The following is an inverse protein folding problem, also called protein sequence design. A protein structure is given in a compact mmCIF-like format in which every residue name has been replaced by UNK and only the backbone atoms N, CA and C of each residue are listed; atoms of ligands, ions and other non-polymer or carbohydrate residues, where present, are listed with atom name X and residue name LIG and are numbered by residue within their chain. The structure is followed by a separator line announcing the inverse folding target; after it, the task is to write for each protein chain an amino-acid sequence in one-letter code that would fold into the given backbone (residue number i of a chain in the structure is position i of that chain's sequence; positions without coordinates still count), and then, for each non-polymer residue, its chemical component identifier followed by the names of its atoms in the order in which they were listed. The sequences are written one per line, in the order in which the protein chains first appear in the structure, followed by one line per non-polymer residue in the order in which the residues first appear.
data_IF_225328528597
#
_entry.id   IF_225328528597
#
_cell.length_a   1.000
_cell.length_b   1.000
_cell.length_c   1.000
_cell.angle_alpha   90.00
_cell.angle_beta   90.00
_cell.angle_gamma   90.00
#
_symmetry.space_group_name_H-M   'P 1'
#
loop_
_entity.id
_entity.type
_entity.pdbx_description
1 polymer ?
#
# COMPACT_ATOMS: atom_id res chain seq x y z
N UNK A 1 -9.83 3.79 6.44
CA UNK A 1 -8.16 3.80 6.91
C UNK A 1 -8.19 1.77 6.62
N UNK A 2 -7.03 1.53 6.12
CA UNK A 2 -6.39 0.12 6.00
C UNK A 2 -5.08 -0.08 7.18
N UNK A 3 -5.88 -1.16 7.70
CA UNK A 3 -4.09 -1.44 8.81
C UNK A 3 -4.09 -3.12 8.34
N UNK A 4 -2.66 -3.52 7.75
CA UNK A 4 -2.51 -4.94 7.79
C UNK A 4 -1.24 -5.37 9.23
N UNK A 5 -1.95 -6.15 9.58
CA UNK A 5 -1.40 -7.01 10.73
C UNK A 5 -0.33 -7.66 10.24
N UNK A 6 1.17 -7.85 11.51
CA UNK A 6 2.04 -8.72 10.70
C UNK A 6 1.96 -10.05 11.16
N UNK A 7 0.57 -10.57 11.72
CA UNK A 7 0.00 -11.71 11.71
C UNK A 7 -0.62 -12.35 10.43
N UNK A 8 -1.03 -11.08 9.43
CA UNK A 8 -1.41 -11.50 8.34
C UNK A 8 -3.43 -11.30 8.28
N UNK A 9 -3.68 -10.43 9.40
CA UNK A 9 -4.65 -9.93 9.60
C UNK A 9 -4.97 -7.91 9.09
N UNK A 10 -6.20 -8.23 8.20
CA UNK A 10 -6.35 -7.03 7.45
C UNK A 10 -7.86 -6.73 8.66
N UNK A 11 -7.29 -5.28 9.02
CA UNK A 11 -8.56 -4.70 9.40
C UNK A 11 -8.71 -3.57 8.46
N UNK A 12 -10.21 -2.86 8.22
CA UNK A 12 -10.59 -1.87 7.15
C UNK A 12 -11.64 -0.99 8.49
N UNK A 13 -11.73 0.04 8.46
CA UNK A 13 -12.19 1.19 9.11
C UNK A 13 -13.12 2.02 7.86
N UNK A 14 -14.45 2.17 7.74
CA UNK A 14 -15.22 3.07 6.90
C UNK A 14 -15.83 4.27 7.55
N UNK A 15 -15.15 5.09 7.37
CA UNK A 15 -15.48 6.60 8.50
C UNK A 15 -17.17 7.23 8.03
N UNK A 16 -17.67 6.89 6.90
CA UNK A 16 -18.71 7.34 6.87
C UNK A 16 -19.95 6.77 7.47
N UNK A 17 -19.80 5.29 8.10
CA UNK A 17 -21.20 5.05 8.60
C UNK A 17 -20.45 4.25 10.27
N UNK A 18 -19.16 4.36 10.54
CA UNK A 18 -18.53 3.67 11.34
C UNK A 18 -18.10 1.78 11.29
N UNK A 19 -18.69 2.11 10.21
CA UNK A 19 -18.49 0.34 9.84
C UNK A 19 -16.80 -0.37 9.68
N UNK A 20 -16.72 -1.66 10.44
CA UNK A 20 -15.37 -1.99 10.28
C UNK A 20 -15.81 -3.54 9.40
N UNK A 21 -14.66 -3.80 9.01
CA UNK A 21 -14.35 -5.37 8.37
C UNK A 21 -13.10 -6.08 9.33
N UNK A 22 -12.84 -7.03 9.64
CA UNK A 22 -11.85 -7.58 10.17
C UNK A 22 -11.46 -8.84 9.52
N UNK A 23 -10.58 -8.91 8.24
CA UNK A 23 -10.35 -10.07 7.43
C UNK A 23 -8.84 -11.01 8.48
N UNK A 24 -9.34 -12.12 8.75
CA UNK A 24 -8.41 -13.31 9.40
C UNK A 24 -8.03 -14.15 8.26
N UNK A 25 -6.68 -14.68 7.62
CA UNK A 25 -6.21 -15.33 6.55
C UNK A 25 -6.65 -17.15 7.18
N UNK A 26 -5.84 -17.10 8.74
CA UNK A 26 -5.68 -18.26 9.18
C UNK A 26 -7.10 -18.87 10.02
N UNK A 27 -8.33 -18.01 9.72
CA UNK A 27 -9.94 -18.79 10.15
C UNK A 27 -10.56 -18.95 9.16
N UNK A 28 -9.58 -18.47 7.83
CA UNK A 28 -10.73 -17.86 7.00
C UNK A 28 -12.03 -17.66 7.10
N UNK A 29 -11.93 -16.26 7.81
CA UNK A 29 -12.86 -15.79 8.24
C UNK A 29 -13.24 -14.01 7.87
N UNK A 30 -14.48 -13.11 8.14
CA UNK A 30 -14.49 -12.45 8.37
C UNK A 30 -14.70 -11.77 9.84
N UNK A 31 -14.92 -10.87 10.49
CA UNK A 31 -15.68 -10.51 11.49
C UNK A 31 -16.13 -8.73 10.52
N UNK A 32 -17.71 -8.76 10.37
CA UNK A 32 -18.42 -7.18 10.31
C UNK A 32 -18.79 -7.03 11.57
N UNK A 33 -18.57 -5.49 11.44
CA UNK A 33 -19.04 -4.41 12.63
C UNK A 33 -19.95 -3.56 11.73
N UNK A 34 -21.14 -3.30 11.77
CA UNK A 34 -21.75 -2.64 11.34
C UNK A 34 -21.98 -0.84 11.76
N UNK A 35 -22.81 -0.46 11.17
CA UNK A 35 -22.95 0.98 11.97
C UNK A 35 -23.55 0.62 13.14
N UNK A 36 -24.45 0.03 13.49
CA UNK A 36 -24.97 -0.47 15.50
C UNK A 36 -23.82 -1.06 16.01
N UNK A 37 -22.71 -1.29 15.18
CA UNK A 37 -22.01 -1.72 16.61
C UNK A 37 -22.33 -3.22 16.90
N UNK A 38 -23.27 -3.75 16.08
CA UNK A 38 -23.02 -5.43 16.41
C UNK A 38 -21.96 -6.08 15.33
N UNK A 39 -21.86 -7.04 16.65
CA UNK A 39 -20.81 -7.75 15.72
C UNK A 39 -20.12 -8.92 15.39
N UNK A 40 -20.26 -9.54 14.13
CA UNK A 40 -20.83 -10.75 13.95
C UNK A 40 -19.28 -11.24 13.26
N UNK A 41 -19.27 -12.09 13.06
CA UNK A 41 -18.22 -13.30 12.53
C UNK A 41 -18.26 -14.84 11.33
N UNK A 42 -17.92 -14.16 10.34
CA UNK A 42 -18.56 -15.23 9.28
C UNK A 42 -17.52 -16.12 8.79
N UNK A 43 -17.50 -17.56 8.63
CA UNK A 43 -16.44 -18.44 7.96
C UNK A 43 -16.79 -18.00 6.33
N UNK A 44 -15.81 -17.68 5.59
CA UNK A 44 -16.17 -17.38 3.87
C UNK A 44 -16.79 -18.36 3.57
N UNK A 45 -16.74 -19.64 4.19
CA UNK A 45 -17.42 -20.99 3.14
C UNK A 45 -18.93 -20.98 3.53
N UNK A 46 -19.33 -20.47 4.69
CA UNK A 46 -20.66 -20.05 5.29
C UNK A 46 -21.25 -19.01 4.26
N UNK A 47 -20.24 -17.89 4.29
CA UNK A 47 -21.33 -16.63 2.93
C UNK A 47 -21.46 -17.44 1.51
N UNK A 48 -20.55 -18.11 1.23
CA UNK A 48 -20.75 -18.70 0.05
C UNK A 48 -22.04 -19.67 -0.18
N UNK A 49 -22.62 -20.48 1.02
CA UNK A 49 -23.58 -21.09 0.94
C UNK A 49 -24.79 -20.79 1.58
N UNK A 50 -24.79 -19.95 2.30
CA UNK A 50 -25.86 -19.04 3.42
C UNK A 50 -26.36 -17.86 3.18
N UNK A 51 -25.69 -17.78 2.07
CA UNK A 51 -25.79 -16.05 1.09
C UNK A 51 -25.19 -15.24 2.25
N UNK A 52 -24.99 -13.87 1.29
CA UNK A 52 -24.19 -12.81 2.13
C UNK A 52 -25.13 -11.15 1.95
N UNK A 53 -25.19 -10.32 2.98
CA UNK A 53 -25.94 -9.34 2.78
C UNK A 53 -25.02 -8.39 1.56
N UNK A 54 -25.75 -7.32 1.57
CA UNK A 54 -25.23 -6.63 0.15
C UNK A 54 -24.32 -5.82 0.80
N UNK A 55 -24.49 -5.09 2.32
CA UNK A 55 -23.60 -4.24 2.56
C UNK A 55 -21.86 -4.73 2.78
N UNK A 56 -22.43 -6.21 2.84
CA UNK A 56 -21.05 -6.91 3.71
C UNK A 56 -20.18 -7.17 2.10
N UNK A 57 -21.05 -7.16 1.24
CA UNK A 57 -20.33 -7.85 -0.47
C UNK A 57 -19.71 -6.53 -0.46
N UNK A 58 -20.26 -5.67 -1.06
CA UNK A 58 -19.62 -4.10 -1.33
C UNK A 58 -18.22 -3.63 -0.62
N UNK A 59 -18.44 -4.27 0.80
CA UNK A 59 -17.11 -3.84 1.84
C UNK A 59 -16.03 -5.04 1.67
N UNK A 60 -16.50 -6.22 1.16
CA UNK A 60 -15.85 -7.04 0.76
C UNK A 60 -14.81 -6.96 -0.43
N UNK A 61 -15.67 -6.35 -1.69
CA UNK A 61 -14.70 -6.19 -2.75
C UNK A 61 -14.20 -4.95 -2.58
N UNK A 62 -14.49 -4.24 -2.00
CA UNK A 62 -13.08 -2.80 -1.76
C UNK A 62 -12.27 -3.40 -0.91
N UNK A 63 -12.65 -4.39 0.24
CA UNK A 63 -10.85 -5.30 0.98
C UNK A 63 -10.20 -5.98 -0.04
N UNK A 64 -10.43 -6.44 -1.36
CA UNK A 64 -10.27 -7.31 -2.40
C UNK A 64 -9.44 -6.48 -3.27
N UNK A 65 -9.81 -5.59 -3.65
CA UNK A 65 -9.27 -4.26 -3.97
C UNK A 65 -7.99 -3.92 -3.20
N UNK A 66 -7.79 -3.28 -2.07
CA UNK A 66 -6.97 -3.15 -0.83
C UNK A 66 -6.15 -4.30 -1.04
N UNK A 67 -6.05 -5.46 -1.00
CA UNK A 67 -5.38 -6.60 -0.72
C UNK A 67 -4.20 -6.51 -1.56
N UNK A 68 -4.99 -6.51 -2.88
CA UNK A 68 -4.04 -6.52 -4.56
C UNK A 68 -3.59 -4.98 -4.64
N UNK A 69 -4.28 -4.13 -4.23
CA UNK A 69 -2.84 -2.99 -4.10
C UNK A 69 -1.75 -3.02 -3.13
N UNK A 70 -2.15 -3.83 -1.59
CA UNK A 70 -0.92 -4.13 -1.23
C UNK A 70 0.38 -5.13 -1.61
N UNK A 71 -0.45 -6.11 -2.21
CA UNK A 71 0.31 -6.68 -2.82
C UNK A 71 0.82 -6.45 -3.62
N UNK A 72 0.54 -5.98 -4.95
CA UNK A 72 1.23 -5.34 -6.08
C UNK A 72 2.07 -4.41 -5.60
N UNK A 73 2.29 -3.69 -4.38
CA UNK A 73 3.73 -3.05 -3.96
C UNK A 73 4.63 -3.72 -3.16
N UNK A 74 4.53 -5.11 -2.81
CA UNK A 74 5.65 -5.89 -2.53
C UNK A 74 6.53 -6.12 -3.85
N UNK A 75 7.98 -6.06 -3.64
CA UNK A 75 8.92 -6.24 -4.70
C UNK A 75 9.08 -7.61 -5.16
N UNK A 76 8.12 -8.11 -6.13
CA UNK A 76 8.35 -9.56 -6.71
C UNK A 76 9.93 -9.45 -7.05
N UNK A 77 10.09 -11.39 -6.30
CA UNK A 77 11.18 -11.44 -6.53
C UNK A 77 11.48 -12.35 -8.17
N UNK A 78 11.99 -11.27 -8.63
CA UNK A 78 12.07 -11.69 -10.16
C UNK A 78 12.25 -12.72 -11.22
N UNK A 79 12.12 -12.58 -12.54
CA UNK A 79 12.59 -13.95 -13.34
C UNK A 79 14.20 -13.40 -13.89
N UNK A 80 14.86 -14.68 -13.32
CA UNK A 80 16.27 -15.24 -14.24
C UNK A 80 16.20 -14.93 -15.47
N UNK A 81 16.53 -13.47 -15.82
CA UNK A 81 17.52 -13.48 -17.28
C UNK A 81 18.95 -13.00 -17.31
N UNK A 82 19.51 -14.86 -18.08
CA UNK A 82 20.73 -14.90 -18.13
C UNK A 82 20.72 -13.82 -19.20
N UNK A 83 22.52 -13.58 -18.97
CA UNK A 83 23.07 -12.43 -19.50
C UNK A 83 23.46 -12.91 -21.11
N UNK A 84 23.19 -11.22 -21.94
CA UNK A 84 23.63 -11.60 -23.29
C UNK A 84 24.24 -10.29 -23.20
N UNK A 85 25.58 -10.22 -23.45
CA UNK A 85 26.51 -9.39 -24.26
C UNK A 85 26.29 -8.72 -25.51
N UNK A 86 25.78 -7.25 -25.57
CA UNK A 86 26.21 -6.90 -27.32
C UNK A 86 27.72 -7.47 -27.30
N UNK A 87 28.04 -7.94 -28.87
CA UNK A 87 29.35 -7.88 -29.25
C UNK A 87 29.41 -6.54 -30.09
N UNK A 88 30.98 -6.46 -30.08
CA UNK A 88 31.92 -5.01 -29.99
C UNK A 88 31.97 -5.19 -32.17
N UNK A 89 31.99 -3.95 -32.26
CA UNK A 89 32.53 -3.98 -33.79
C UNK A 89 32.56 -2.65 -34.62
N UNK A 90 32.39 -1.23 -34.45
CA UNK A 90 33.54 -0.63 -35.08
C UNK A 90 34.21 0.82 -35.08
N UNK A 91 35.24 0.75 -35.30
CA UNK A 91 36.14 2.52 -34.78
C UNK A 91 36.08 3.49 -35.68
N UNK A 92 35.91 4.50 -35.22
CA UNK A 92 36.83 5.64 -36.03
C UNK A 92 37.06 6.79 -35.09
N UNK A 93 38.20 7.68 -34.81
CA UNK A 93 38.46 8.55 -33.92
C UNK A 93 38.56 9.58 -33.91
N UNK A 94 38.11 10.88 -33.48
CA UNK A 94 38.76 12.05 -33.66
C UNK A 94 38.36 13.49 -32.23
N UNK A 95 38.95 13.49 -31.34
CA UNK A 95 38.98 14.72 -30.52
C UNK A 95 39.25 15.76 -31.63
N UNK A 96 39.29 16.91 -31.02
CA UNK A 96 39.35 17.70 -29.76
C UNK A 96 38.37 19.50 -29.18
N UNK A 97 38.59 19.08 -27.73
CA UNK A 97 38.42 20.37 -27.11
C UNK A 97 37.61 21.96 -27.29
N UNK A 98 37.58 22.19 -26.02
CA UNK A 98 36.90 23.87 -25.67
C UNK A 98 35.27 23.97 -25.59
N UNK A 99 35.05 24.87 -24.92
CA UNK A 99 35.19 25.61 -23.75
C UNK A 99 34.77 25.39 -22.45
N UNK A 100 34.63 25.80 -21.36
CA UNK A 100 34.43 25.95 -20.09
C UNK A 100 33.26 27.31 -20.33
N UNK A 101 32.19 27.76 -19.66
CA UNK A 101 31.75 29.06 -18.62
C UNK A 101 31.16 28.71 -17.92
N UNK A 102 31.85 29.38 -16.40
CA UNK A 102 31.03 29.37 -14.96
C UNK A 102 29.81 29.96 -15.04
N UNK A 103 28.70 29.47 -13.82
CA UNK A 103 28.61 30.54 -13.29
C UNK A 103 27.34 29.99 -12.30
N UNK A 104 26.95 29.38 -10.99
CA UNK A 104 26.97 30.44 -9.65
C UNK A 104 25.28 30.01 -9.55
N UNK A 105 24.61 30.07 -8.03
CA UNK A 105 24.51 30.68 -7.30
C UNK A 105 23.80 29.77 -5.67
N UNK A 106 24.92 30.38 -4.77
CA UNK A 106 24.23 30.19 -3.55
C UNK A 106 22.87 29.58 -3.04
N UNK A 107 22.30 29.54 -1.33
CA UNK A 107 22.72 28.78 -0.11
C UNK A 107 22.16 28.88 0.40
N UNK A 108 21.90 28.08 1.46
CA UNK A 108 21.33 28.27 2.83
C UNK A 108 20.73 26.90 3.08
N UNK A 109 21.39 26.32 4.07
CA UNK A 109 20.64 25.59 5.63
C UNK A 109 19.59 26.17 6.34
N UNK A 110 18.67 25.09 7.14
CA UNK A 110 18.14 25.66 8.27
C UNK A 110 17.03 24.59 8.82
N UNK A 111 16.99 23.89 9.56
CA UNK A 111 16.42 22.97 10.05
C UNK A 111 14.76 23.50 10.69
N UNK A 112 13.97 22.51 11.80
CA UNK A 112 13.04 22.06 11.76
C UNK A 112 12.39 22.76 13.35
N UNK A 113 10.68 22.73 14.26
CA UNK A 113 9.94 23.24 14.33
C UNK A 113 10.24 23.00 15.81
N UNK A 114 9.54 23.95 16.85
CA UNK A 114 9.02 23.02 17.66
C UNK A 114 7.72 23.48 18.38
N UNK A 115 7.06 22.67 19.42
CA UNK A 115 5.91 22.62 20.01
C UNK A 115 5.29 23.21 21.07
N UNK A 116 4.26 23.82 21.10
CA UNK A 116 3.58 24.29 22.70
C UNK A 116 1.94 24.67 22.27
N UNK A 117 0.70 23.70 22.90
CA UNK A 117 1.04 23.57 24.43
C UNK A 117 0.29 24.49 25.62
N UNK A 118 -1.28 24.57 25.15
CA UNK A 118 -2.60 25.26 26.46
C UNK A 118 -3.54 24.41 26.37
N UNK A 119 -3.39 23.94 28.06
CA UNK A 119 -4.96 23.43 28.51
C UNK A 119 -5.24 25.30 29.18
N UNK A 120 -6.96 25.21 28.90
CA UNK A 120 -7.44 26.15 29.98
C UNK A 120 -8.85 25.84 29.78
N UNK A 121 -9.04 25.20 31.12
CA UNK A 121 -10.41 25.07 31.41
C UNK A 121 -12.08 25.22 30.63
#
# INVERSE_FOLDING_TARGET
MVLHLSNGTLQINFFEDHAKIILCPLMRAVTYIDSNRDFKTYQFQMLQTGGIIQDLLKRLEYAKTMIDTLTASLPQGGPSSTKSAPNDGNAKPNAPIQSAVRKTTATATGPPAPATGKLTK
#
